data_IF_866304007932
#
_entry.id   IF_866304007932
#
_cell.length_a   1.000
_cell.length_b   1.000
_cell.length_c   1.000
_cell.angle_alpha   90.00
_cell.angle_beta   90.00
_cell.angle_gamma   90.00
#
_symmetry.space_group_name_H-M   'P 1'
#
loop_
_entity.id
_entity.type
_entity.pdbx_description
1 polymer ?
#
# COMPACT_ATOMS: atom_id res chain seq x y z
N UNK A 1 -24.79 -0.33 -15.18
CA UNK A 1 -25.09 -0.14 -14.64
C UNK A 1 -24.04 1.31 -14.04
N UNK A 2 -24.54 2.41 -14.89
CA UNK A 2 -24.00 3.96 -14.30
C UNK A 2 -23.81 4.10 -13.17
N UNK A 3 -22.72 3.76 -12.22
CA UNK A 3 -22.91 4.39 -10.77
C UNK A 3 -21.83 5.74 -10.97
N UNK A 4 -22.83 7.13 -10.86
CA UNK A 4 -21.70 8.36 -10.84
C UNK A 4 -21.63 8.21 -9.21
N UNK A 5 -20.36 8.56 -8.48
CA UNK A 5 -20.10 9.06 -6.97
C UNK A 5 -19.90 10.54 -7.45
N UNK A 6 -20.79 11.16 -7.36
CA UNK A 6 -21.33 12.61 -6.68
C UNK A 6 -20.19 13.29 -5.52
N UNK A 7 -19.19 13.12 -5.00
CA UNK A 7 -18.25 13.86 -4.18
C UNK A 7 -17.06 14.42 -4.71
N UNK A 8 -16.82 14.21 -6.08
CA UNK A 8 -15.62 15.21 -6.36
C UNK A 8 -16.03 16.50 -6.95
N UNK A 9 -15.13 16.90 -5.47
CA UNK A 9 -15.31 18.67 -5.68
C UNK A 9 -14.21 18.59 -7.06
N UNK A 10 -14.84 18.88 -7.76
CA UNK A 10 -13.88 19.64 -9.17
C UNK A 10 -12.42 20.14 -8.79
N UNK A 11 -11.57 19.43 -8.29
CA UNK A 11 -10.24 19.83 -9.25
C UNK A 11 -9.24 18.34 -9.80
N UNK A 12 -9.16 18.66 -10.86
CA UNK A 12 -8.61 17.65 -11.58
C UNK A 12 -7.22 17.68 -11.20
N UNK A 13 -6.54 18.32 -10.04
CA UNK A 13 -5.66 17.98 -9.38
C UNK A 13 -5.27 16.39 -8.54
N UNK A 14 -4.91 15.47 -8.80
CA UNK A 14 -4.69 14.39 -8.42
C UNK A 14 -5.07 14.17 -6.99
N UNK A 15 -6.15 13.92 -6.52
CA UNK A 15 -6.95 14.18 -5.36
C UNK A 15 -6.27 12.31 -4.51
N UNK A 16 -6.23 12.25 -3.35
CA UNK A 16 -5.78 11.52 -2.61
C UNK A 16 -6.95 9.95 -2.45
N UNK A 17 -7.88 11.00 -2.10
CA UNK A 17 -9.04 10.23 -2.04
C UNK A 17 -9.13 9.38 -3.26
N UNK A 18 -9.03 10.05 -4.44
CA UNK A 18 -8.99 9.40 -5.57
C UNK A 18 -8.16 8.34 -6.38
N UNK A 19 -6.88 8.76 -5.62
CA UNK A 19 -5.98 7.59 -5.51
C UNK A 19 -6.14 6.24 -5.04
N UNK A 20 -6.68 6.79 -3.88
CA UNK A 20 -7.38 5.49 -2.46
C UNK A 20 -8.58 4.52 -3.01
N UNK A 21 -9.45 5.15 -3.68
CA UNK A 21 -10.24 4.37 -4.41
C UNK A 21 -10.12 3.71 -5.79
N UNK A 22 -9.48 4.14 -6.75
CA UNK A 22 -9.16 3.72 -8.16
C UNK A 22 -7.80 2.85 -7.82
N UNK A 23 -7.02 2.91 -6.88
CA UNK A 23 -6.24 1.60 -6.55
C UNK A 23 -6.64 0.27 -5.82
N UNK A 24 -6.84 0.82 -4.23
CA UNK A 24 -7.32 -0.12 -3.06
C UNK A 24 -8.76 -0.71 -2.95
N UNK A 25 -9.57 0.38 -3.77
CA UNK A 25 -11.04 0.45 -4.21
C UNK A 25 -11.24 -1.04 -5.48
N UNK A 26 -10.22 -0.90 -6.00
CA UNK A 26 -10.09 -1.68 -7.30
C UNK A 26 -9.86 -3.42 -6.43
N UNK A 27 -8.99 -3.18 -5.51
CA UNK A 27 -8.31 -4.43 -5.16
C UNK A 27 -9.44 -5.29 -4.19
N UNK A 28 -10.50 -4.43 -3.45
CA UNK A 28 -11.35 -5.09 -2.82
C UNK A 28 -11.92 -6.20 -3.35
N UNK A 29 -12.16 -6.45 -4.32
CA UNK A 29 -13.15 -7.59 -4.99
C UNK A 29 -11.90 -8.93 -5.77
N UNK A 30 -10.68 -8.91 -4.70
CA UNK A 30 -10.27 -9.84 -5.17
C UNK A 30 -10.30 -10.80 -3.95
N UNK A 31 -9.96 -12.43 -3.76
CA UNK A 31 -10.63 -13.17 -2.80
C UNK A 31 -9.53 -12.96 -1.92
N UNK A 32 -10.50 -12.77 -0.45
CA UNK A 32 -9.76 -12.09 0.65
C UNK A 32 -8.27 -12.39 0.83
N UNK A 33 -7.84 -13.75 1.04
CA UNK A 33 -6.34 -13.92 1.27
C UNK A 33 -5.44 -13.54 0.07
N UNK A 34 -5.76 -13.35 -1.12
CA UNK A 34 -4.98 -12.23 -2.21
C UNK A 34 -5.00 -11.27 -1.69
N UNK A 35 -5.97 -10.39 -1.39
CA UNK A 35 -5.88 -8.91 -0.99
C UNK A 35 -4.79 -8.58 -0.36
N UNK A 36 -5.04 -9.73 1.28
CA UNK A 36 -4.10 -9.60 1.87
C UNK A 36 -2.89 -9.89 1.92
N UNK A 37 -2.21 -10.91 1.36
CA UNK A 37 -1.23 -11.04 0.80
C UNK A 37 -0.44 -9.93 -0.34
N UNK A 38 -1.03 -8.97 -0.90
CA UNK A 38 -0.96 -7.96 -1.62
C UNK A 38 -0.15 -6.75 -0.49
N UNK A 39 -1.22 -6.85 0.36
CA UNK A 39 -0.91 -5.49 1.31
C UNK A 39 0.09 -6.34 2.17
N UNK A 40 -0.02 -7.13 2.89
CA UNK A 40 1.35 -7.81 3.70
C UNK A 40 2.54 -7.76 3.04
N UNK A 41 2.75 -7.91 1.71
CA UNK A 41 3.80 -8.22 0.96
C UNK A 41 4.63 -6.28 0.63
N UNK A 42 3.57 -5.82 0.78
CA UNK A 42 4.16 -4.47 0.11
C UNK A 42 4.35 -3.43 1.33
N UNK A 43 5.12 -4.44 2.60
CA UNK A 43 4.77 -3.82 3.51
C UNK A 43 6.42 -4.18 4.31
N UNK A 44 7.75 -3.43 4.34
CA UNK A 44 9.24 -3.74 4.44
C UNK A 44 8.91 -4.88 5.79
N UNK A 45 8.64 -4.32 6.84
CA UNK A 45 8.62 -5.32 8.15
C UNK A 45 7.59 -6.08 8.30
N UNK A 46 7.17 -6.85 7.73
CA UNK A 46 5.91 -7.61 7.67
C UNK A 46 5.72 -9.18 8.55
N UNK A 47 6.98 -9.76 9.11
CA UNK A 47 6.86 -10.66 9.80
C UNK A 47 6.13 -11.09 10.82
N UNK A 48 5.70 -9.97 12.00
CA UNK A 48 4.74 -10.28 12.34
C UNK A 48 3.32 -9.91 12.26
N UNK A 49 3.22 -9.80 11.09
CA UNK A 49 1.48 -9.42 10.47
C UNK A 49 0.94 -10.81 10.32
N UNK A 50 0.09 -11.36 10.81
CA UNK A 50 -0.89 -12.44 10.22
C UNK A 50 -0.55 -13.03 9.06
N UNK A 51 -0.84 -14.34 8.76
CA UNK A 51 -0.45 -15.04 7.61
C UNK A 51 -1.76 -15.33 6.77
N UNK A 52 -2.89 -15.59 7.77
CA UNK A 52 -3.92 -15.86 7.17
C UNK A 52 -5.42 -14.90 7.30
N UNK A 53 -6.08 -14.65 6.50
CA UNK A 53 -7.10 -13.81 6.72
C UNK A 53 -8.56 -14.07 7.30
N UNK A 54 -8.53 -15.11 6.75
CA UNK A 54 -10.33 -15.72 6.65
C UNK A 54 -10.72 -14.69 5.62
N UNK A 55 -12.11 -14.83 5.94
CA UNK A 55 -12.91 -13.76 4.61
C UNK A 55 -12.72 -12.90 4.91
N UNK A 56 -13.16 -11.34 4.06
CA UNK A 56 -13.13 -9.90 4.32
C UNK A 56 -15.05 -10.29 4.64
N UNK A 57 -14.86 -9.72 5.72
CA UNK A 57 -16.26 -9.08 6.73
C UNK A 57 -16.90 -8.32 6.36
N UNK A 58 -16.17 -6.90 6.02
CA UNK A 58 -16.50 -5.71 5.81
C UNK A 58 -15.00 -5.09 5.28
N UNK A 59 -15.42 -4.23 4.43
CA UNK A 59 -14.15 -3.48 3.69
C UNK A 59 -15.12 -1.37 3.60
N UNK A 60 -14.61 -0.82 4.56
CA UNK A 60 -15.13 0.83 4.75
C UNK A 60 -13.84 1.41 4.19
N UNK A 61 -15.13 2.75 3.09
CA UNK A 61 -13.22 3.92 2.89
C UNK A 61 -14.37 4.81 3.41
N UNK A 62 -13.66 5.86 4.25
CA UNK A 62 -13.47 7.10 5.17
C UNK A 62 -14.63 6.52 5.87
N UNK A 63 -14.72 5.47 6.84
CA UNK A 63 -15.91 5.27 8.13
C UNK A 63 -15.69 6.36 9.25
N UNK A 64 -16.40 6.83 9.61
CA UNK A 64 -16.51 8.07 10.70
C UNK A 64 -16.77 6.83 11.95
N UNK A 65 -15.55 7.21 12.79
CA UNK A 65 -15.58 6.80 14.07
C UNK A 65 -16.01 7.56 15.22
N UNK A 66 -17.39 7.41 15.46
CA UNK A 66 -17.80 8.82 16.43
C UNK A 66 -17.42 8.93 18.27
N UNK A 67 -17.19 7.13 18.10
CA UNK A 67 -16.52 6.93 20.01
C UNK A 67 -15.26 7.43 20.58
N UNK A 68 -14.79 8.99 20.57
CA UNK A 68 -13.51 8.93 20.26
C UNK A 68 -13.72 9.74 21.55
N UNK A 69 -14.28 9.62 22.60
CA UNK A 69 -14.37 9.83 24.25
C UNK A 69 -12.75 9.86 24.81
N UNK A 70 -12.07 10.64 25.66
CA UNK A 70 -10.71 10.15 26.10
C UNK A 70 -9.61 10.02 25.07
N UNK A 71 -9.94 10.07 23.81
CA UNK A 71 -8.74 10.46 23.11
C UNK A 71 -8.11 11.63 22.94
N UNK A 72 -7.14 11.89 23.70
CA UNK A 72 -6.36 13.21 24.45
C UNK A 72 -5.41 14.33 23.12
N UNK A 73 -5.29 13.47 21.69
CA UNK A 73 -4.28 13.80 20.79
C UNK A 73 -5.18 14.56 19.82
N UNK A 74 -6.62 14.70 19.58
CA UNK A 74 -7.19 15.35 18.97
C UNK A 74 -8.03 16.35 19.50
N UNK A 75 -7.35 17.51 20.14
CA UNK A 75 -8.87 18.46 19.91
C UNK A 75 -10.00 19.20 19.19
N UNK A 76 -10.97 18.95 19.52
CA UNK A 76 -12.65 19.40 18.98
C UNK A 76 -12.74 18.92 17.56
N UNK A 77 -12.76 17.90 17.40
CA UNK A 77 -13.23 16.66 16.65
C UNK A 77 -14.24 16.38 16.71
N UNK A 78 -15.18 15.55 15.75
CA UNK A 78 -16.53 15.12 16.26
C UNK A 78 -16.85 13.30 15.64
N UNK A 79 -15.65 13.48 15.41
CA UNK A 79 -15.11 11.71 14.55
C UNK A 79 -13.51 12.09 14.34
N UNK A 80 -13.37 10.55 14.13
CA UNK A 80 -11.79 10.11 13.45
C UNK A 80 -12.02 9.36 12.26
N UNK A 81 -11.56 9.82 10.94
CA UNK A 81 -12.20 9.20 9.95
C UNK A 81 -10.23 8.51 9.42
N UNK A 82 -10.18 7.18 9.17
CA UNK A 82 -9.10 6.33 8.67
C UNK A 82 -9.92 6.70 7.08
N UNK A 83 -8.92 6.49 6.55
CA UNK A 83 -9.45 6.12 5.10
C UNK A 83 -9.78 4.93 4.62
N UNK A 84 -9.17 3.98 5.22
CA UNK A 84 -9.51 2.25 4.49
C UNK A 84 -9.89 1.83 5.95
N UNK A 85 -10.53 1.24 6.43
CA UNK A 85 -10.94 -0.02 7.20
C UNK A 85 -11.62 -1.50 6.31
N UNK A 86 -10.62 -2.19 6.83
CA UNK A 86 -10.90 -3.68 6.67
C UNK A 86 -11.04 -4.32 7.65
N UNK A 87 -12.34 -5.34 7.71
CA UNK A 87 -12.58 -6.52 8.57
C UNK A 87 -12.26 -7.76 7.92
N UNK A 88 -11.23 -8.52 8.75
CA UNK A 88 -10.99 -9.98 8.33
C UNK A 88 -11.71 -10.75 9.48
N UNK A 89 -12.21 -11.96 9.15
CA UNK A 89 -12.46 -12.93 10.15
C UNK A 89 -11.49 -13.02 11.40
N UNK A 90 -9.80 -12.73 11.06
CA UNK A 90 -8.38 -13.55 12.11
C UNK A 90 -8.66 -11.81 12.74
N UNK A 91 -8.70 -10.99 11.93
CA UNK A 91 -8.03 -9.55 12.30
C UNK A 91 -8.07 -8.21 11.91
N UNK A 92 -8.36 -6.80 12.21
CA UNK A 92 -8.94 -6.31 11.60
C UNK A 92 -7.58 -5.65 11.26
N UNK A 93 -7.50 -4.40 9.89
CA UNK A 93 -6.70 -3.52 9.52
C UNK A 93 -7.20 -2.37 9.08
N UNK A 94 -5.96 -1.18 9.48
CA UNK A 94 -6.59 -0.12 8.91
C UNK A 94 -5.36 0.84 7.82
N UNK A 95 -5.58 1.14 6.59
CA UNK A 95 -4.73 2.11 5.42
C UNK A 95 -5.20 3.32 5.56
N UNK A 96 -3.95 4.00 6.35
CA UNK A 96 -3.54 5.26 6.20
C UNK A 96 -2.74 5.65 4.94
N UNK A 97 -3.38 6.54 4.67
CA UNK A 97 -2.90 6.72 3.04
C UNK A 97 -2.53 8.26 3.10
N UNK A 98 -1.12 8.55 2.40
CA UNK A 98 -0.99 9.50 1.57
C UNK A 98 -0.51 10.14 0.35
N UNK A 99 -0.90 10.85 -0.11
CA UNK A 99 -1.17 11.67 -1.38
C UNK A 99 0.34 10.51 -2.58
N UNK A 100 1.34 11.22 -1.96
CA UNK A 100 2.64 10.21 -2.67
C UNK A 100 3.84 10.19 -1.02
N UNK A 101 4.95 9.24 -1.45
CA UNK A 101 5.64 8.65 -0.69
C UNK A 101 6.52 9.27 -0.37
N UNK A 102 6.50 10.94 -0.13
CA UNK A 102 7.53 11.67 0.48
C UNK A 102 7.24 11.99 1.74
N UNK A 103 6.86 12.80 2.27
CA UNK A 103 5.92 13.01 3.51
C UNK A 103 4.46 13.05 3.57
N UNK A 104 4.00 13.20 4.70
CA UNK A 104 3.00 12.97 5.58
C UNK A 104 2.80 12.08 6.31
N UNK A 105 3.39 11.48 7.17
CA UNK A 105 2.45 10.27 7.89
C UNK A 105 3.22 11.39 9.29
N UNK A 106 1.97 10.88 10.59
CA UNK A 106 2.09 11.41 11.62
C UNK A 106 1.68 10.36 12.90
N UNK A 107 2.49 10.35 14.16
CA UNK A 107 2.56 9.25 14.83
C UNK A 107 0.87 10.09 16.06
N UNK A 108 0.71 10.88 15.94
CA UNK A 108 -0.45 11.58 16.59
C UNK A 108 -1.78 10.90 16.26
N UNK A 109 -1.69 10.98 14.55
CA UNK A 109 -2.63 10.20 13.83
C UNK A 109 -2.74 8.52 13.74
N UNK A 110 -1.75 7.96 14.07
CA UNK A 110 -1.70 6.35 14.37
C UNK A 110 -2.18 6.67 15.28
N UNK A 111 -1.88 7.11 16.55
CA UNK A 111 -2.60 6.95 18.10
C UNK A 111 -3.69 7.51 18.06
N UNK A 112 -4.23 8.44 17.58
CA UNK A 112 -5.68 8.79 17.53
C UNK A 112 -6.62 7.46 16.82
N UNK A 113 -6.17 7.26 15.70
CA UNK A 113 -6.55 6.43 14.85
C UNK A 113 -6.93 4.75 15.40
N UNK A 114 -5.87 4.46 16.27
CA UNK A 114 -5.60 3.41 17.02
C UNK A 114 -6.97 3.48 18.04
N UNK A 115 -6.81 4.57 19.16
CA UNK A 115 -7.82 4.51 20.26
C UNK A 115 -9.35 5.19 19.66
N UNK A 116 -9.55 5.10 18.53
CA UNK A 116 -10.72 5.48 18.12
C UNK A 116 -11.45 4.17 17.47
N UNK A 117 -10.54 3.28 16.64
CA UNK A 117 -10.80 1.87 16.48
C UNK A 117 -11.10 1.06 17.83
N UNK A 118 -10.41 1.65 18.89
CA UNK A 118 -10.46 0.74 20.56
C UNK A 118 -11.43 0.91 20.48
N UNK A 119 -12.26 1.87 20.63
CA UNK A 119 -13.64 2.55 21.14
C UNK A 119 -14.71 1.99 20.21
N UNK A 120 -14.45 1.84 19.16
CA UNK A 120 -15.61 1.69 18.36
C UNK A 120 -15.96 -0.34 18.16
N UNK A 121 -14.75 -0.97 18.51
CA UNK A 121 -14.62 -2.17 18.37
C UNK A 121 -13.55 -3.13 19.10
N UNK A 122 -14.44 -2.84 20.81
CA UNK A 122 -13.93 -3.12 22.29
C UNK A 122 -13.66 -4.46 22.18
N UNK A 123 -14.39 -5.34 21.39
CA UNK A 123 -14.31 -6.80 21.05
C UNK A 123 -12.84 -7.17 20.96
N UNK A 124 -11.53 -6.50 20.90
CA UNK A 124 -10.20 -6.78 20.78
C UNK A 124 -9.69 -7.90 19.78
N UNK A 125 -9.97 -7.69 18.56
CA UNK A 125 -9.14 -8.28 17.19
C UNK A 125 -7.55 -8.51 17.24
N UNK A 126 -6.90 -8.85 16.90
CA UNK A 126 -5.52 -8.58 16.50
C UNK A 126 -5.94 -7.45 15.13
N UNK A 127 -4.79 -6.12 15.97
CA UNK A 127 -4.86 -4.98 14.96
C UNK A 127 -3.78 -4.76 13.88
N UNK A 128 -4.03 -4.35 12.73
CA UNK A 128 -2.63 -4.13 11.71
C UNK A 128 -3.19 -2.51 11.17
N UNK A 129 -1.98 -1.93 11.54
CA UNK A 129 -2.01 -0.26 10.84
C UNK A 129 -0.92 0.10 10.19
N UNK A 130 -1.36 -0.04 8.53
CA UNK A 130 -0.57 0.20 7.19
C UNK A 130 -0.50 1.52 7.33
N UNK A 131 0.63 2.44 7.42
CA UNK A 131 0.83 3.93 6.86
C UNK A 131 1.57 3.77 5.30
N UNK A 132 0.30 3.87 4.16
CA UNK A 132 0.78 3.69 2.55
C UNK A 132 0.82 5.28 2.42
N UNK A 133 1.75 5.16 2.54
CA UNK A 133 3.07 6.51 1.40
C UNK A 133 3.33 7.68 2.69
N UNK A 134 4.04 8.74 2.44
CA UNK A 134 4.27 9.63 3.02
C UNK A 134 5.43 9.06 3.98
N UNK A 135 6.36 8.30 3.66
CA UNK A 135 7.36 7.47 5.10
C UNK A 135 8.09 7.75 4.27
N UNK A 136 9.08 8.62 5.22
CA UNK A 136 10.32 9.39 5.09
C UNK A 136 11.69 7.92 5.14
N UNK A 137 11.09 7.09 6.06
CA UNK A 137 12.11 5.66 6.47
C UNK A 137 11.00 4.71 6.68
N UNK A 138 11.13 3.69 6.16
CA UNK A 138 10.60 2.32 5.97
C UNK A 138 10.79 1.62 7.57
N UNK A 139 11.67 1.92 8.04
CA UNK A 139 12.47 1.13 9.22
C UNK A 139 10.84 0.97 10.47
N UNK A 140 11.11 -0.10 11.15
CA UNK A 140 9.87 -0.61 12.29
C UNK A 140 9.85 1.15 13.35
N UNK A 141 9.06 1.52 13.51
CA UNK A 141 9.06 2.38 14.95
C UNK A 141 9.33 1.52 16.17
N UNK A 142 10.84 2.38 16.65
CA UNK A 142 11.53 1.87 17.96
C UNK A 142 10.29 1.87 19.18
N UNK A 143 9.53 3.10 19.00
CA UNK A 143 8.29 2.74 20.07
C UNK A 143 7.53 1.78 19.68
N UNK A 144 7.37 0.59 21.34
CA UNK A 144 6.27 -0.24 21.55
C UNK A 144 4.78 0.21 21.11
N UNK A 145 4.33 1.38 21.33
CA UNK A 145 2.63 1.55 21.34
C UNK A 145 2.37 1.81 19.65
N UNK A 146 3.48 1.36 18.75
CA UNK A 146 3.71 1.67 17.59
C UNK A 146 3.77 0.18 16.75
N UNK A 147 4.22 -0.65 17.20
CA UNK A 147 4.37 -1.73 16.94
C UNK A 147 3.91 -2.63 16.06
N UNK A 148 2.20 -2.29 15.90
CA UNK A 148 1.02 -2.67 14.86
C UNK A 148 0.89 -1.88 13.62
N UNK A 149 1.88 -0.80 13.78
CA UNK A 149 2.18 0.16 12.45
C UNK A 149 3.06 0.05 11.72
N UNK A 150 2.74 -0.58 10.50
CA UNK A 150 3.62 -1.15 9.10
C UNK A 150 3.69 -0.51 8.04
N UNK A 151 4.79 0.09 7.64
CA UNK A 151 5.09 1.22 6.56
C UNK A 151 5.19 0.65 5.60
N UNK A 152 4.63 1.24 4.61
CA UNK A 152 4.26 0.76 3.06
C UNK A 152 4.78 2.38 2.07
N UNK A 153 5.32 2.20 0.69
CA UNK A 153 5.38 3.02 -0.41
C UNK A 153 4.23 2.81 -1.29
N UNK A 154 3.45 3.43 -1.95
CA UNK A 154 2.73 3.28 -3.09
C UNK A 154 3.81 2.73 -4.26
N UNK A 155 4.82 2.81 -4.67
CA UNK A 155 5.65 2.51 -5.26
C UNK A 155 6.14 0.28 -5.27
N UNK A 156 6.00 0.58 -3.72
CA UNK A 156 6.25 -1.24 -2.96
C UNK A 156 4.91 -1.96 -3.20
N UNK A 157 3.48 -0.81 -3.20
CA UNK A 157 2.15 -1.76 -3.22
C UNK A 157 1.93 -2.08 -5.09
N UNK A 158 2.33 -1.04 -5.99
CA UNK A 158 1.98 -1.40 -7.49
C UNK A 158 3.21 -2.44 -7.69
N UNK A 159 4.67 -2.34 -7.27
CA UNK A 159 5.39 -3.53 -7.92
C UNK A 159 4.76 -5.20 -7.05
N UNK A 160 4.01 -5.31 -5.87
CA UNK A 160 3.27 -6.17 -5.82
C UNK A 160 2.37 -6.53 -6.39
N UNK A 161 1.59 -5.65 -6.91
CA UNK A 161 0.37 -5.76 -7.67
C UNK A 161 1.12 -6.47 -8.89
N UNK A 162 1.92 -5.47 -9.26
CA UNK A 162 2.28 -6.32 -11.08
C UNK A 162 2.93 -7.94 -10.59
N UNK A 163 3.81 -7.72 -9.83
CA UNK A 163 4.06 -9.15 -9.51
C UNK A 163 3.10 -10.19 -9.42
N UNK A 164 2.31 -10.09 -9.08
CA UNK A 164 0.99 -10.62 -9.02
C UNK A 164 0.11 -11.15 -9.90
N UNK A 165 0.07 -10.16 -10.35
CA UNK A 165 -0.47 -10.26 -12.42
C UNK A 165 0.48 -11.10 -12.89
N UNK A 166 1.89 -10.78 -12.68
CA UNK A 166 2.88 -11.41 -14.24
C UNK A 166 2.47 -13.19 -13.76
N UNK A 167 2.76 -13.20 -11.83
CA UNK A 167 2.51 -14.82 -12.00
C UNK A 167 1.25 -15.51 -12.44
N UNK A 168 0.04 -14.98 -12.89
CA UNK A 168 -1.37 -15.16 -13.01
C UNK A 168 -0.80 -15.72 -14.06
N UNK A 169 -0.79 -14.13 -14.85
CA UNK A 169 -0.63 -14.22 -16.41
C UNK A 169 0.23 -15.17 -17.28
N UNK A 170 1.18 -15.74 -16.35
CA UNK A 170 2.24 -17.04 -16.67
C UNK A 170 1.95 -18.44 -16.41
N UNK A 171 0.34 -18.27 -16.16
CA UNK A 171 -0.10 -19.64 -15.85
C UNK A 171 -0.37 -19.80 -17.63
N UNK A 172 -0.47 -21.24 -17.35
CA UNK A 172 -0.72 -21.65 -19.04
C UNK A 172 -2.25 -21.68 -19.37
N UNK A 173 -2.81 -22.50 -18.02
CA UNK A 173 -3.72 -22.86 -18.03
C UNK A 173 -5.01 -21.97 -17.12
N UNK A 174 -5.41 -21.18 -17.52
CA UNK A 174 -6.08 -20.35 -16.67
C UNK A 174 -7.48 -20.55 -16.55
N UNK A 175 -7.75 -20.11 -14.93
CA UNK A 175 -9.40 -20.65 -14.68
C UNK A 175 -10.28 -19.27 -15.26
N UNK A 176 -10.97 -19.44 -15.29
CA UNK A 176 -12.25 -18.00 -15.12
C UNK A 176 -11.97 -17.03 -13.57
N UNK A 177 -11.95 -17.80 -12.77
CA UNK A 177 -11.37 -16.73 -11.46
C UNK A 177 -10.36 -16.37 -11.34
N UNK A 178 -9.07 -16.77 -12.10
CA UNK A 178 -7.84 -16.48 -12.37
C UNK A 178 -8.27 -15.45 -13.43
N UNK A 179 -8.86 -15.07 -14.52
CA UNK A 179 -8.99 -14.24 -15.79
C UNK A 179 -10.04 -13.16 -14.88
N UNK A 180 -10.64 -13.08 -13.83
CA UNK A 180 -11.18 -12.20 -12.79
C UNK A 180 -10.34 -11.44 -11.88
N UNK A 181 -9.08 -12.26 -11.56
CA UNK A 181 -7.83 -11.69 -10.34
C UNK A 181 -6.95 -10.76 -11.45
N UNK A 182 -6.68 -11.31 -12.97
CA UNK A 182 -6.22 -10.73 -13.79
C UNK A 182 -7.12 -9.52 -14.25
N UNK A 183 -8.20 -9.54 -14.38
CA UNK A 183 -8.93 -8.27 -14.88
C UNK A 183 -8.96 -6.99 -14.01
N UNK A 184 -9.18 -7.72 -12.92
CA UNK A 184 -8.56 -6.43 -11.47
C UNK A 184 -7.33 -6.01 -10.84
N UNK A 185 -6.16 -6.87 -11.27
CA UNK A 185 -4.88 -6.36 -11.32
C UNK A 185 -4.65 -5.70 -12.00
N UNK A 186 -5.09 -5.70 -13.07
CA UNK A 186 -4.35 -4.70 -14.50
C UNK A 186 -5.31 -3.57 -14.72
N UNK A 187 -6.35 -3.74 -13.74
CA UNK A 187 -6.99 -2.54 -13.49
C UNK A 187 -6.42 -1.69 -12.12
N UNK A 188 -5.69 -2.47 -11.51
CA UNK A 188 -5.50 -1.40 -10.42
C UNK A 188 -3.91 -0.80 -10.53
N UNK A 189 -3.14 -1.93 -11.30
CA UNK A 189 -1.69 -0.99 -12.31
C UNK A 189 -2.13 -0.40 -13.46
N UNK A 190 -3.74 -0.22 -14.13
CA UNK A 190 -3.72 0.44 -15.20
C UNK A 190 -4.37 2.49 -14.44
N UNK A 191 -4.94 1.97 -13.44
CA UNK A 191 -5.02 3.03 -11.82
C UNK A 191 -3.64 3.84 -11.83
N UNK A 192 -2.70 3.71 -11.20
CA UNK A 192 -1.50 3.80 -10.79
C UNK A 192 -0.60 4.81 -12.09
N UNK A 193 -0.96 4.64 -13.30
CA UNK A 193 -0.78 4.54 -15.01
C UNK A 193 -0.97 6.24 -14.72
N UNK A 194 -2.47 6.31 -13.82
CA UNK A 194 -2.92 7.65 -14.69
C UNK A 194 -2.30 8.66 -13.68
N UNK A 195 -1.56 8.19 -12.79
CA UNK A 195 -0.59 9.01 -11.27
C UNK A 195 0.07 9.49 -11.80
N UNK A 196 0.83 8.68 -13.12
CA UNK A 196 2.20 8.63 -14.02
C UNK A 196 2.79 7.79 -12.54
N UNK A 197 2.48 6.91 -12.14
CA UNK A 197 3.50 5.62 -11.20
C UNK A 197 3.20 4.70 -12.14
N UNK A 198 4.71 3.99 -12.66
CA UNK A 198 5.03 3.31 -12.96
C UNK A 198 5.84 1.99 -12.41
N UNK A 199 5.39 0.86 -12.84
CA UNK A 199 6.61 -0.26 -12.05
C UNK A 199 8.05 0.53 -12.75
N UNK A 200 8.49 0.94 -11.69
CA UNK A 200 10.19 1.17 -11.98
C UNK A 200 10.82 -0.26 -11.43
N UNK A 201 12.23 -0.81 -11.57
CA UNK A 201 12.99 -1.24 -11.10
C UNK A 201 13.89 -0.46 -10.64
N UNK A 202 14.00 -0.27 -8.90
CA UNK A 202 14.71 0.60 -8.08
C UNK A 202 16.31 -0.07 -8.08
N UNK A 203 17.29 1.13 -7.98
CA UNK A 203 18.61 0.76 -8.64
C UNK A 203 19.25 -0.26 -7.75
N UNK A 204 18.63 -0.31 -6.73
CA UNK A 204 18.90 -1.33 -5.17
C UNK A 204 18.77 -2.40 -5.37
N UNK A 205 17.81 -2.86 -6.56
CA UNK A 205 17.49 -3.93 -7.16
C UNK A 205 17.94 -4.68 -8.19
N UNK A 206 18.70 -3.68 -9.07
CA UNK A 206 19.24 -4.09 -10.17
C UNK A 206 20.67 -4.94 -9.55
N UNK A 207 21.54 -6.15 -9.90
CA UNK A 207 22.54 -6.59 -9.65
C UNK A 207 23.64 -5.38 -9.90
N UNK A 208 24.28 -5.28 -8.75
CA UNK A 208 25.85 -4.61 -9.16
C UNK A 208 26.72 -5.34 -10.03
N UNK A 209 26.28 -5.16 -11.00
CA UNK A 209 27.21 -5.66 -12.34
C UNK A 209 28.22 -4.59 -12.00
N UNK A 210 29.14 -4.66 -10.95
CA UNK A 210 30.54 -4.53 -10.99
C UNK A 210 31.61 -5.09 -12.21
N UNK A 211 30.88 -3.99 -13.21
CA UNK A 211 32.14 -4.41 -14.18
C UNK A 211 32.80 -3.56 -13.85
N UNK A 212 33.74 -4.01 -13.64
CA UNK A 212 35.56 -3.82 -13.43
C UNK A 212 36.01 -2.91 -14.66
N UNK A 213 35.13 -1.31 -14.44
CA UNK A 213 35.68 -1.01 -15.70
C UNK A 213 37.75 -0.93 -16.10
N UNK A 214 38.17 -1.81 -16.76
CA UNK A 214 39.71 -2.04 -16.52
C UNK A 214 39.60 -0.67 -17.30
N UNK A 215 40.61 0.10 -17.08
CA UNK A 215 40.77 1.78 -17.22
C UNK A 215 41.68 1.11 -18.25
N UNK A 216 42.03 1.77 -19.93
CA UNK A 216 42.59 1.16 -20.67
C UNK A 216 43.89 1.39 -20.06
N UNK A 217 45.06 0.41 -20.19
CA UNK A 217 46.95 1.13 -20.17
C UNK A 217 46.85 1.83 -21.18
N UNK A 218 48.10 2.28 -20.56
CA UNK A 218 48.92 3.47 -21.57
C UNK A 218 49.32 2.65 -23.23
N UNK A 219 49.77 1.57 -22.92
CA UNK A 219 49.59 0.65 -24.29
C UNK A 219 48.76 0.43 -25.13
N UNK A 220 47.22 -0.12 -24.13
CA UNK A 220 46.15 -0.48 -24.67
C UNK A 220 45.24 1.11 -25.63
N UNK A 221 45.86 2.34 -25.29
CA UNK A 221 45.41 3.37 -25.59
C UNK A 221 46.18 3.89 -26.81
N UNK A 222 47.50 3.29 -27.08
CA UNK A 222 48.72 3.35 -27.86
C UNK A 222 48.15 2.57 -28.78
N UNK A 223 47.60 1.49 -29.24
CA UNK A 223 47.26 0.35 -29.82
C UNK A 223 45.77 1.16 -30.54
N UNK A 224 44.90 1.98 -30.15
CA UNK A 224 43.87 2.05 -30.37
C UNK A 224 44.09 3.57 -31.60
N UNK A 225 44.92 4.22 -30.77
CA UNK A 225 45.08 5.56 -31.76
C UNK A 225 46.24 5.86 -32.84
N UNK A 226 46.60 4.36 -33.07
CA UNK A 226 46.92 3.89 -34.66
C UNK A 226 46.37 4.04 -35.65
N UNK A 227 46.37 5.70 -35.93
CA UNK A 227 46.00 5.71 -37.16
C UNK A 227 47.63 5.70 -38.05
#
# INVERSE_FOLDING_TARGET
MICSYSKIKTDQKYNEDFKTYSTLGVLQYLPAQLLWNILRASVADNQDMPSVSGEIVQIEFWPKWYKIQNIKVVSNTTYIEPDVFIRFENFDCVVEVKKSDSVGQHSDQWESQTQAYRNEYPDGKPFVYIALGGNLKLDTSSQDKFNHVYKSTWQRLLRVIDKALQERMSVAYKTEIMNQEIRILQSAVDAFANYNEYVVELLDTMNEYSQTIKLPTKESLKQLWRI
#
